data_IF_051904976354
#
_entry.id   IF_051904976354
#
_cell.length_a   1.000
_cell.length_b   1.000
_cell.length_c   1.000
_cell.angle_alpha   90.00
_cell.angle_beta   90.00
_cell.angle_gamma   90.00
#
_symmetry.space_group_name_H-M   'P 1'
#
loop_
_entity.id
_entity.type
_entity.pdbx_description
1 polymer ?
#
# COMPACT_ATOMS: atom_id res chain seq x y z
N UNK A 1 6.03 -4.14 1.02
CA UNK A 1 4.86 -3.59 2.22
C UNK A 1 4.20 -4.79 3.04
N UNK A 2 4.82 -6.10 2.82
CA UNK A 2 4.31 -7.30 3.96
C UNK A 2 4.37 -6.53 5.00
N UNK A 3 6.40 -6.56 5.87
CA UNK A 3 5.82 -6.01 6.88
C UNK A 3 5.50 -4.94 7.83
N UNK A 4 5.21 -4.00 7.03
CA UNK A 4 4.48 -3.07 7.28
C UNK A 4 3.27 -3.35 8.03
N UNK A 5 2.22 -3.77 6.85
CA UNK A 5 1.28 -4.37 7.12
C UNK A 5 1.13 -4.89 8.14
N UNK A 6 1.93 -6.19 8.45
CA UNK A 6 2.04 -6.59 10.12
C UNK A 6 2.35 -5.95 11.08
N UNK A 7 3.16 -5.20 11.08
CA UNK A 7 4.03 -3.77 12.31
C UNK A 7 2.25 -3.00 12.55
N UNK A 8 1.58 -2.53 11.42
CA UNK A 8 -0.08 -2.11 12.17
C UNK A 8 -0.77 -3.31 12.59
N UNK A 9 -0.87 -4.30 12.42
CA UNK A 9 -1.95 -5.42 12.80
C UNK A 9 -1.10 -5.97 14.26
N UNK A 10 0.08 -5.64 14.20
CA UNK A 10 0.61 -5.65 15.98
C UNK A 10 0.57 -3.97 16.92
N UNK A 11 -0.13 -3.30 15.79
CA UNK A 11 -0.30 -2.33 16.77
C UNK A 11 -1.09 -2.34 17.30
N UNK A 12 -2.55 -2.45 15.86
CA UNK A 12 -3.89 -3.17 16.62
C UNK A 12 -4.27 -3.69 17.23
N UNK A 13 -3.68 -5.03 17.99
CA UNK A 13 -3.59 -6.10 18.65
C UNK A 13 -3.40 -5.64 20.48
N UNK A 14 -2.51 -4.36 20.42
CA UNK A 14 -2.09 -4.05 21.48
C UNK A 14 -3.01 -2.85 21.86
N UNK A 15 -3.18 -2.55 23.21
CA UNK A 15 -4.12 -1.90 24.05
C UNK A 15 -3.32 -0.57 24.44
N UNK A 16 -2.66 0.19 24.05
CA UNK A 16 -2.11 1.58 24.29
C UNK A 16 -3.00 2.49 24.06
N UNK A 17 -2.77 3.24 25.15
CA UNK A 17 -3.78 4.75 25.10
C UNK A 17 -2.95 6.13 24.77
N UNK A 18 -2.20 5.55 24.25
CA UNK A 18 -1.07 7.11 23.95
C UNK A 18 0.04 6.49 22.44
N UNK A 19 -1.02 6.98 21.78
CA UNK A 19 1.10 7.20 20.55
C UNK A 19 2.20 8.62 20.61
N UNK A 20 3.03 8.44 20.97
CA UNK A 20 3.75 9.80 20.36
C UNK A 20 4.90 9.60 19.39
N UNK A 21 3.87 10.03 18.08
CA UNK A 21 4.67 9.61 17.20
C UNK A 21 5.76 10.66 16.80
N UNK A 22 7.13 10.23 15.84
CA UNK A 22 7.87 11.33 15.35
C UNK A 22 7.21 12.57 14.35
N UNK A 23 5.98 12.26 14.07
CA UNK A 23 5.19 13.72 13.39
C UNK A 23 4.25 13.53 13.48
N UNK A 24 3.73 15.07 13.48
CA UNK A 24 2.33 15.38 14.16
C UNK A 24 1.62 15.73 15.65
N UNK A 25 1.03 15.31 16.01
CA UNK A 25 0.37 15.41 16.77
C UNK A 25 0.29 14.32 17.62
N UNK A 26 0.41 14.36 19.19
CA UNK A 26 0.15 13.34 20.07
C UNK A 26 -1.52 12.31 19.91
N UNK A 27 -1.48 11.20 19.77
CA UNK A 27 -2.39 10.50 19.33
C UNK A 27 -3.44 9.98 20.67
N UNK A 28 -4.15 10.27 21.25
CA UNK A 28 -4.60 9.74 23.10
C UNK A 28 -5.92 8.85 22.67
N UNK A 29 -6.03 8.39 21.26
CA UNK A 29 -7.01 7.40 20.95
C UNK A 29 -6.50 7.17 19.28
N UNK A 30 -5.64 6.16 19.60
CA UNK A 30 -5.02 5.76 17.95
C UNK A 30 -5.49 4.56 17.59
N UNK A 31 -5.96 3.90 18.18
CA UNK A 31 -6.76 2.80 17.64
C UNK A 31 -7.42 2.87 16.03
N UNK A 32 -8.37 4.10 16.08
CA UNK A 32 -9.08 4.42 14.91
C UNK A 32 -7.45 4.98 13.67
N UNK A 33 -6.88 5.40 14.28
CA UNK A 33 -5.69 5.81 13.58
C UNK A 33 -5.15 4.87 12.36
N UNK A 34 -4.70 3.93 13.20
CA UNK A 34 -3.51 2.82 13.10
C UNK A 34 -4.87 1.49 12.30
N UNK A 35 -5.80 1.36 12.64
CA UNK A 35 -7.09 0.54 11.76
C UNK A 35 -6.98 1.22 9.91
N UNK A 36 -7.40 2.99 10.02
CA UNK A 36 -6.83 3.57 8.70
C UNK A 36 -6.15 3.45 8.17
N UNK A 37 -4.47 3.97 8.83
CA UNK A 37 -3.64 3.17 7.94
C UNK A 37 -3.67 1.83 7.40
N UNK A 38 -4.42 0.61 8.14
CA UNK A 38 -4.00 -0.46 7.30
C UNK A 38 -4.95 -0.90 6.62
N UNK A 39 -6.39 -0.18 6.73
CA UNK A 39 -7.26 -0.09 5.87
C UNK A 39 -6.98 0.75 4.51
N UNK A 40 -6.48 1.84 4.21
CA UNK A 40 -5.83 2.22 3.21
C UNK A 40 -4.85 1.65 2.42
N UNK A 41 -3.97 0.75 2.77
CA UNK A 41 -3.23 0.05 2.42
C UNK A 41 -4.19 -1.45 1.57
N UNK A 42 -4.68 -1.75 2.18
CA UNK A 42 -5.84 -2.75 1.76
C UNK A 42 -6.43 -2.12 0.54
N UNK A 43 -7.20 -1.34 0.84
CA UNK A 43 -8.15 -0.74 -0.37
C UNK A 43 -6.92 -0.53 -2.07
N UNK A 44 -5.51 0.14 -1.61
CA UNK A 44 -4.79 0.21 -2.10
C UNK A 44 -4.31 -0.93 -3.08
N UNK A 45 -3.87 -1.87 -2.69
CA UNK A 45 -3.48 -3.21 -2.93
C UNK A 45 -4.86 -3.80 -3.97
N UNK A 46 -6.34 -3.70 -3.20
CA UNK A 46 -7.20 -4.13 -4.39
C UNK A 46 -7.93 -3.25 -5.80
N UNK A 47 -7.20 -1.75 -5.17
CA UNK A 47 -7.39 -1.19 -6.74
C UNK A 47 -6.22 -1.84 -7.62
N UNK A 48 -4.91 -2.16 -7.36
CA UNK A 48 -3.80 -2.67 -7.78
C UNK A 48 -4.12 -3.82 -8.45
N UNK A 49 -4.87 -4.93 -7.83
CA UNK A 49 -5.43 -5.72 -8.25
C UNK A 49 -6.47 -6.02 -9.49
N UNK A 50 -7.11 -4.75 -9.36
CA UNK A 50 -8.40 -4.65 -10.05
C UNK A 50 -8.02 -3.89 -11.37
N UNK A 51 -6.93 -3.17 -11.11
CA UNK A 51 -6.06 -2.89 -12.47
C UNK A 51 -5.87 -4.17 -13.40
N UNK A 52 -4.82 -4.88 -12.71
CA UNK A 52 -3.68 -6.04 -13.56
C UNK A 52 -4.86 -6.82 -13.67
N UNK A 53 -6.28 -6.98 -13.52
CA UNK A 53 -7.02 -7.98 -13.70
C UNK A 53 -7.79 -7.47 -15.18
N UNK A 54 -7.36 -6.09 -15.42
CA UNK A 54 -7.49 -6.10 -17.14
C UNK A 54 -6.90 -5.28 -18.04
N UNK A 55 -5.43 -5.49 -17.77
CA UNK A 55 -3.94 -5.41 -18.53
C UNK A 55 -3.10 -6.13 -17.38
N UNK A 56 -2.44 -7.16 -17.93
CA UNK A 56 -1.02 -6.39 -17.64
C UNK A 56 0.04 -5.55 -17.87
N UNK A 57 0.70 -4.58 -16.89
CA UNK A 57 1.09 -3.53 -16.81
C UNK A 57 2.12 -3.07 -15.94
N UNK A 58 2.74 -1.97 -16.42
CA UNK A 58 4.04 -1.41 -15.53
C UNK A 58 3.91 -0.63 -14.40
N UNK A 59 4.69 -0.62 -13.42
CA UNK A 59 4.28 -0.16 -11.81
C UNK A 59 4.10 1.44 -12.25
N UNK A 60 4.97 2.05 -13.30
CA UNK A 60 4.39 3.14 -13.74
C UNK A 60 2.76 3.97 -14.35
N UNK A 61 2.40 3.02 -14.98
CA UNK A 61 0.76 3.11 -15.56
C UNK A 61 -0.03 2.64 -14.08
N UNK A 62 0.16 1.41 -13.54
CA UNK A 62 -0.62 1.38 -11.84
C UNK A 62 -0.55 2.70 -11.29
N UNK A 63 0.60 2.88 -11.05
CA UNK A 63 0.88 4.19 -10.20
C UNK A 63 0.14 5.23 -10.85
N UNK A 64 0.08 5.57 -11.90
CA UNK A 64 -0.62 6.67 -12.64
C UNK A 64 -2.36 6.29 -12.53
N UNK A 65 -2.94 4.98 -13.05
CA UNK A 65 -3.91 5.04 -12.95
C UNK A 65 -4.58 4.66 -10.97
N UNK A 66 -4.00 4.62 -10.55
CA UNK A 66 -4.16 4.27 -8.93
C UNK A 66 -4.26 5.24 -8.24
N UNK A 67 -4.01 6.13 -7.95
CA UNK A 67 -2.96 7.71 -7.74
C UNK A 67 -3.33 8.85 -9.00
N UNK A 68 -4.28 8.86 -9.39
CA UNK A 68 -4.99 9.71 -10.13
C UNK A 68 -5.05 11.17 -9.27
N UNK A 69 -4.98 12.53 -10.00
CA UNK A 69 -4.62 13.68 -9.49
C UNK A 69 -3.51 13.74 -8.18
N UNK A 70 -2.44 13.12 -8.52
CA UNK A 70 -0.84 12.82 -7.79
C UNK A 70 -0.44 14.17 -8.49
N UNK A 71 0.08 14.95 -7.12
CA UNK A 71 0.87 16.38 -8.10
C UNK A 71 2.28 15.15 -8.81
N UNK A 72 3.02 15.67 -10.04
CA UNK A 72 3.33 15.58 -10.35
C UNK A 72 5.04 15.35 -9.55
N UNK A 73 5.40 16.28 -8.18
CA UNK A 73 6.04 16.07 -7.45
C UNK A 73 6.40 15.05 -6.30
N UNK A 74 5.39 14.49 -6.67
CA UNK A 74 5.17 13.40 -5.74
C UNK A 74 4.84 11.35 -6.57
N UNK A 75 5.14 11.26 -7.96
CA UNK A 75 4.59 10.59 -9.01
C UNK A 75 5.88 9.07 -8.31
N UNK A 76 7.11 9.15 -7.99
CA UNK A 76 7.97 8.88 -7.60
C UNK A 76 7.46 8.15 -6.29
N UNK A 77 7.32 8.91 -5.42
CA UNK A 77 6.63 8.27 -4.24
C UNK A 77 5.31 7.39 -4.26
N UNK A 78 4.37 7.71 -5.23
CA UNK A 78 3.77 6.60 -5.98
C UNK A 78 3.75 5.27 -6.19
N UNK A 79 4.95 5.67 -7.69
CA UNK A 79 5.25 4.39 -8.13
C UNK A 79 6.07 3.30 -6.73
N UNK A 80 6.94 3.99 -6.13
CA UNK A 80 7.71 3.34 -5.13
C UNK A 80 6.44 2.57 -4.09
N UNK A 81 5.14 3.43 -4.02
CA UNK A 81 4.12 2.64 -3.28
C UNK A 81 3.37 1.40 -3.60
N UNK A 82 3.19 1.67 -5.15
CA UNK A 82 2.57 0.15 -6.11
C UNK A 82 3.99 -0.51 -5.99
N UNK A 83 5.31 -0.64 -6.09
CA UNK A 83 6.18 -1.29 -6.22
C UNK A 83 6.12 -2.43 -5.18
N UNK A 84 6.31 -1.51 -3.32
CA UNK A 84 6.20 -2.29 -2.49
C UNK A 84 4.89 -3.06 -2.17
N UNK A 85 3.89 -2.47 -2.94
CA UNK A 85 2.25 -3.43 -3.33
C UNK A 85 3.02 -4.72 -3.77
N UNK A 86 3.22 -4.82 -5.21
CA UNK A 86 3.36 -5.94 -6.06
C UNK A 86 4.54 -6.73 -5.42
N UNK A 87 5.42 -6.01 -4.65
CA UNK A 87 6.37 -7.06 -3.80
C UNK A 87 5.72 -8.19 -3.08
N UNK A 88 4.58 -7.19 -2.16
CA UNK A 88 4.09 -7.99 -1.42
C UNK A 88 3.01 -9.17 -2.01
N UNK A 89 2.47 -8.90 -3.00
CA UNK A 89 1.90 -9.83 -4.08
C UNK A 89 2.49 -10.75 -4.66
N UNK A 90 3.68 -10.46 -5.03
CA UNK A 90 4.91 -11.69 -5.44
C UNK A 90 5.25 -12.96 -4.65
N UNK A 91 5.37 -12.40 -3.57
CA UNK A 91 5.80 -13.17 -2.39
C UNK A 91 4.53 -14.10 -2.02
N UNK A 92 3.15 -13.84 -2.31
CA UNK A 92 1.79 -14.19 -2.02
C UNK A 92 1.51 -15.01 -3.16
N UNK A 93 2.32 -15.08 -4.16
CA UNK A 93 2.03 -16.05 -5.45
C UNK A 93 0.64 -15.58 -6.02
N UNK A 94 -0.14 -14.06 -5.92
CA UNK A 94 -1.11 -13.72 -6.42
C UNK A 94 -0.81 -12.48 -7.58
N UNK A 95 0.55 -12.64 -8.24
CA UNK A 95 0.72 -11.70 -9.35
C UNK A 95 2.47 -12.63 -9.53
N UNK A 96 2.68 -12.15 -11.21
CA UNK A 96 3.75 -12.55 -11.44
C UNK A 96 4.74 -11.29 -12.43
N UNK A 97 5.60 -11.35 -12.05
CA UNK A 97 6.61 -10.20 -13.30
C UNK A 97 7.21 -10.88 -14.49
N UNK A 98 6.61 -10.02 -15.93
CA UNK A 98 6.99 -10.66 -16.95
C UNK A 98 7.75 -9.29 -17.89
N UNK A 99 8.83 -9.62 -17.57
CA UNK A 99 9.74 -7.81 -18.33
C UNK A 99 9.24 -7.10 -17.06
N UNK A 100 8.80 -5.70 -17.70
CA UNK A 100 8.37 -4.75 -16.87
C UNK A 100 7.48 -4.78 -16.78
N UNK A 101 6.34 -5.89 -17.03
CA UNK A 101 5.16 -5.95 -16.72
C UNK A 101 4.65 -6.78 -15.51
N UNK A 102 3.32 -6.22 -14.78
CA UNK A 102 3.17 -7.24 -14.03
C UNK A 102 1.90 -7.97 -14.62
N UNK A 103 1.60 -8.96 -14.18
CA UNK A 103 0.17 -10.02 -14.33
C UNK A 103 -0.53 -10.33 -13.16
N UNK A 104 -1.66 -11.31 -13.09
CA UNK A 104 -1.98 -11.71 -12.37
C UNK A 104 -1.40 -13.18 -12.44
N UNK A 105 -1.40 -14.24 -11.39
CA UNK A 105 -0.96 -15.43 -11.43
C UNK A 105 -2.02 -16.65 -12.23
#
# INVERSE_FOLDING_TARGET
>A
MHDYCAQLQRLIERDDRIYFPGHGPILRDPQPYVKRLLSNRMRREAEILAHLSNTPDSVQNIAASVYQKTDPHIAMAAERNVAAHLEKLLSESRVVQDGEAWKLT
#
